data_IF_414048328987
#
_entry.id   IF_414048328987
#
_cell.length_a   1.000
_cell.length_b   1.000
_cell.length_c   1.000
_cell.angle_alpha   90.00
_cell.angle_beta   90.00
_cell.angle_gamma   90.00
#
_symmetry.space_group_name_H-M   'P 1'
#
loop_
_entity.id
_entity.type
_entity.pdbx_description
1 polymer ?
#
# COMPACT_ATOMS: atom_id res chain seq x y z
N UNK A 1 12.38 -1.51 9.05
CA UNK A 1 11.28 -1.00 8.52
C UNK A 1 11.27 -1.02 6.81
N UNK A 2 11.16 0.05 6.13
CA UNK A 2 11.58 -0.12 4.52
C UNK A 2 11.72 -1.12 3.85
N UNK A 3 12.90 -1.71 4.32
CA UNK A 3 13.46 -2.32 3.55
C UNK A 3 12.16 -3.92 3.53
N UNK A 4 11.58 -4.38 4.44
CA UNK A 4 10.85 -5.32 4.58
C UNK A 4 9.92 -5.50 3.63
N UNK A 5 9.65 -3.96 3.56
CA UNK A 5 8.59 -3.83 2.63
C UNK A 5 8.80 -3.78 1.58
N UNK A 6 10.13 -3.25 0.98
CA UNK A 6 10.63 -3.62 -0.81
C UNK A 6 10.86 -4.90 -0.96
N UNK A 7 11.56 -5.54 0.25
CA UNK A 7 11.96 -7.36 0.22
C UNK A 7 10.46 -7.93 -0.22
N UNK A 8 9.75 -7.60 0.17
CA UNK A 8 8.03 -8.35 -0.38
C UNK A 8 7.63 -7.84 -1.31
N UNK A 9 8.03 -6.38 -2.20
CA UNK A 9 7.68 -6.02 -2.85
C UNK A 9 8.32 -6.93 -4.02
N UNK A 10 9.74 -6.58 -4.04
CA UNK A 10 10.47 -7.44 -4.73
C UNK A 10 10.23 -8.91 -5.03
N UNK A 11 9.81 -9.95 -3.85
CA UNK A 11 9.16 -11.18 -4.13
C UNK A 11 8.23 -11.11 -4.99
N UNK A 12 7.30 -10.16 -5.03
CA UNK A 12 6.20 -10.55 -5.73
C UNK A 12 6.65 -9.99 -7.00
N UNK A 13 7.74 -8.67 -7.74
CA UNK A 13 8.09 -8.75 -9.00
C UNK A 13 8.68 -9.98 -9.35
N UNK A 14 9.23 -10.86 -8.31
CA UNK A 14 10.17 -12.20 -8.99
C UNK A 14 9.16 -12.67 -9.28
N UNK A 15 7.70 -13.33 -8.55
CA UNK A 15 6.72 -14.05 -8.89
C UNK A 15 5.89 -13.51 -10.11
N UNK A 16 6.24 -12.23 -10.40
CA UNK A 16 5.32 -11.65 -11.97
C UNK A 16 6.09 -12.38 -12.90
N UNK A 17 7.51 -12.16 -13.28
CA UNK A 17 8.79 -12.12 -14.08
C UNK A 17 9.20 -13.78 -13.99
N UNK A 18 9.01 -14.56 -13.48
CA UNK A 18 9.06 -16.22 -13.03
C UNK A 18 7.73 -17.08 -13.14
N UNK A 19 7.39 -17.09 -14.21
CA UNK A 19 5.73 -18.33 -14.36
C UNK A 19 5.77 -19.48 -13.32
N UNK A 20 7.50 -19.56 -13.00
CA UNK A 20 7.90 -21.21 -12.44
C UNK A 20 7.14 -20.93 -10.63
N UNK A 21 7.28 -19.53 -10.30
CA UNK A 21 7.19 -19.14 -8.99
C UNK A 21 6.28 -19.24 -8.28
N UNK A 22 5.94 -19.87 -7.08
CA UNK A 22 4.80 -20.25 -6.84
C UNK A 22 4.28 -19.17 -5.82
N UNK A 23 5.28 -18.64 -5.58
CA UNK A 23 4.54 -17.07 -4.94
C UNK A 23 3.58 -16.84 -5.03
N UNK A 24 2.04 -16.42 -4.14
CA UNK A 24 0.77 -15.93 -4.53
C UNK A 24 1.39 -14.54 -5.17
N UNK A 25 0.15 -14.31 -5.86
CA UNK A 25 0.18 -12.72 -6.37
C UNK A 25 -0.47 -11.49 -5.75
N UNK A 26 -1.03 -12.20 -4.19
CA UNK A 26 -1.74 -11.43 -3.77
C UNK A 26 -0.92 -10.77 -2.36
N UNK A 27 -0.67 -9.59 -2.11
CA UNK A 27 0.19 -9.20 -1.03
C UNK A 27 -0.56 -8.11 -0.20
N UNK A 28 -0.79 -8.12 0.98
CA UNK A 28 -1.36 -7.04 1.89
C UNK A 28 -0.36 -6.63 3.15
N UNK A 29 -0.08 -5.23 2.97
CA UNK A 29 1.06 -4.68 3.70
C UNK A 29 0.55 -3.73 4.62
N UNK A 30 0.35 -4.12 6.00
CA UNK A 30 0.26 -3.05 6.97
C UNK A 30 0.97 -2.84 7.67
N UNK A 31 1.02 -1.14 8.13
CA UNK A 31 2.28 -0.32 9.10
C UNK A 31 3.38 -0.04 8.10
N UNK A 32 3.14 0.40 6.82
CA UNK A 32 4.00 1.08 5.73
C UNK A 32 4.79 2.39 6.46
N UNK A 33 3.63 2.92 7.69
CA UNK A 33 4.22 4.09 7.61
C UNK A 33 4.88 4.34 9.51
N UNK A 34 4.60 2.77 9.97
CA UNK A 34 5.30 2.34 11.47
C UNK A 34 6.44 2.44 11.76
N UNK A 35 6.47 2.35 12.95
CA UNK A 35 8.18 2.42 13.80
C UNK A 35 8.91 3.65 13.50
N UNK A 36 8.21 4.69 13.42
CA UNK A 36 9.04 6.05 13.75
C UNK A 36 9.62 6.87 11.88
N UNK A 37 8.70 6.06 10.98
CA UNK A 37 9.36 6.73 9.51
C UNK A 37 8.80 7.89 9.26
N UNK A 38 10.10 8.25 8.99
CA UNK A 38 9.76 10.07 8.44
C UNK A 38 8.74 9.98 7.29
N UNK A 39 7.53 11.06 7.25
CA UNK A 39 6.84 11.38 6.40
C UNK A 39 7.33 10.97 5.17
N UNK A 40 7.72 11.77 4.58
CA UNK A 40 8.71 11.54 3.17
C UNK A 40 9.05 10.31 2.87
N UNK A 41 9.36 9.34 3.32
CA UNK A 41 9.88 8.37 3.32
C UNK A 41 8.50 6.94 3.10
N UNK A 42 7.88 7.49 4.03
CA UNK A 42 6.69 6.53 3.57
C UNK A 42 5.92 7.22 2.22
N UNK A 43 5.41 8.29 2.06
CA UNK A 43 4.92 8.62 0.93
C UNK A 43 6.11 8.09 -0.39
N UNK A 44 7.51 8.37 -0.35
CA UNK A 44 8.07 7.66 -1.31
C UNK A 44 8.39 6.02 -1.29
N UNK A 45 7.32 5.71 -0.25
CA UNK A 45 7.43 4.36 -0.34
C UNK A 45 6.12 3.69 -0.82
N UNK A 46 4.87 4.47 -0.78
CA UNK A 46 3.64 4.51 -1.62
C UNK A 46 4.20 4.58 -3.18
N UNK A 47 4.92 5.69 -3.40
CA UNK A 47 4.76 6.07 -4.92
C UNK A 47 5.92 4.52 -5.34
N UNK A 48 6.74 4.08 -4.62
CA UNK A 48 7.82 3.12 -5.37
C UNK A 48 6.29 1.95 -5.62
N UNK A 49 5.62 1.31 -4.43
CA UNK A 49 4.61 0.44 -5.04
C UNK A 49 3.92 0.80 -5.84
N UNK A 50 3.50 2.08 -5.99
CA UNK A 50 2.64 2.08 -7.49
C UNK A 50 3.08 1.65 -8.58
N UNK A 51 4.26 2.66 -9.01
CA UNK A 51 4.88 2.93 -9.43
C UNK A 51 5.65 1.21 -10.37
N UNK A 52 6.07 0.69 -9.27
CA UNK A 52 6.39 -1.12 -9.46
C UNK A 52 5.07 -1.76 -9.98
N UNK A 53 3.93 -1.81 -9.33
CA UNK A 53 3.38 -2.39 -9.94
C UNK A 53 2.70 -2.38 -11.11
N UNK A 54 2.30 -1.03 -11.45
CA UNK A 54 1.47 -0.24 -12.46
C UNK A 54 2.49 -1.07 -14.05
N UNK A 55 3.79 -2.04 -13.48
CA UNK A 55 4.55 -2.66 -14.41
C UNK A 55 4.36 -3.98 -14.59
N UNK A 56 3.15 -4.56 -13.72
CA UNK A 56 3.21 -6.09 -14.11
C UNK A 56 1.68 -6.19 -15.49
N UNK A 57 2.08 -6.98 -16.13
CA UNK A 57 1.33 -7.87 -16.76
C UNK A 57 0.23 -9.06 -16.53
N UNK A 58 0.64 -9.28 -15.41
CA UNK A 58 -0.39 -10.76 -15.21
C UNK A 58 -1.30 -10.21 -13.77
N UNK A 59 -2.28 -11.30 -13.61
CA UNK A 59 -3.36 -10.91 -12.39
C UNK A 59 -2.69 -10.99 -10.86
N UNK A 60 -2.41 -9.80 -10.32
CA UNK A 60 -2.46 -9.65 -8.58
C UNK A 60 -2.90 -8.89 -7.96
N UNK A 61 -2.90 -9.33 -7.07
CA UNK A 61 -3.74 -7.61 -5.88
C UNK A 61 -3.04 -7.47 -4.70
N UNK A 62 -2.30 -6.23 -4.25
CA UNK A 62 -1.62 -5.25 -3.75
C UNK A 62 -2.68 -4.46 -3.12
N UNK A 63 -2.64 -4.55 -1.63
CA UNK A 63 -3.33 -3.82 -0.69
C UNK A 63 -2.72 -3.37 0.19
N UNK A 64 -2.47 -2.03 0.77
CA UNK A 64 -1.36 -1.19 1.87
C UNK A 64 -2.51 -0.33 2.77
N UNK A 65 -2.19 -0.41 3.77
CA UNK A 65 -2.86 0.56 4.93
C UNK A 65 -2.37 1.23 5.36
N UNK A 66 -2.09 2.78 5.37
CA UNK A 66 -1.44 3.77 5.74
C UNK A 66 -2.39 4.64 6.43
N UNK A 67 -1.98 5.29 7.60
CA UNK A 67 -2.73 6.33 8.34
C UNK A 67 -2.23 7.49 8.05
N UNK A 68 -1.37 7.92 7.27
CA UNK A 68 -1.06 9.35 6.02
C UNK A 68 -0.57 8.79 4.63
N UNK A 69 -1.75 9.31 3.78
CA UNK A 69 -1.59 8.51 2.61
C UNK A 69 -0.64 9.97 1.93
N UNK A 70 0.01 9.81 0.70
CA UNK A 70 1.06 10.70 -0.09
C UNK A 70 -0.50 11.21 -0.93
N UNK A 71 -0.39 12.90 -0.66
CA UNK A 71 -1.35 13.76 -1.50
C UNK A 71 -1.29 13.74 -3.00
N UNK A 72 -0.03 13.31 -3.70
CA UNK A 72 0.02 12.70 -4.72
C UNK A 72 -1.12 11.54 -5.24
N UNK A 73 -1.42 10.26 -4.83
CA UNK A 73 -2.30 9.59 -4.70
C UNK A 73 -3.22 9.45 -4.13
N UNK A 74 -3.74 10.39 -3.31
CA UNK A 74 -5.28 10.67 -2.59
C UNK A 74 -6.24 11.01 -3.47
N UNK A 75 -6.08 11.54 -4.63
CA UNK A 75 -7.05 11.40 -5.42
C UNK A 75 -7.68 10.71 -6.33
N UNK A 76 -6.35 9.28 -6.56
CA UNK A 76 -6.11 8.21 -7.59
C UNK A 76 -7.65 7.67 -7.20
N UNK A 77 -7.73 6.24 -8.07
CA UNK A 77 -8.87 5.42 -8.16
C UNK A 77 -8.09 3.94 -7.50
N UNK A 78 -7.06 4.20 -6.41
CA UNK A 78 -6.54 3.26 -5.54
C UNK A 78 -7.02 3.24 -4.54
N UNK A 79 -7.44 4.56 -3.81
CA UNK A 79 -7.59 4.49 -2.81
C UNK A 79 -9.30 4.36 -2.32
N UNK A 80 -9.19 3.68 -1.26
CA UNK A 80 -10.58 2.95 -0.97
C UNK A 80 -11.04 3.42 0.45
N UNK A 81 -12.01 4.18 0.53
CA UNK A 81 -12.91 4.79 1.64
C UNK A 81 -12.19 6.00 1.87
N UNK A 82 -13.51 6.61 2.55
CA UNK A 82 -12.57 7.99 3.06
C UNK A 82 -11.44 8.36 3.76
N UNK A 83 -10.59 9.43 3.94
CA UNK A 83 -9.97 9.85 5.06
C UNK A 83 -10.57 9.97 6.10
N UNK A 84 -10.31 9.42 7.59
CA UNK A 84 -10.72 10.00 8.94
C UNK A 84 -9.70 10.49 9.94
N UNK A 85 -10.89 11.03 10.09
CA UNK A 85 -9.98 12.62 11.20
C UNK A 85 -10.48 12.30 12.73
N UNK A 86 -10.41 12.55 13.67
CA UNK A 86 -10.76 12.85 14.99
C UNK A 86 -12.31 13.18 14.97
N UNK A 87 -13.08 14.32 14.34
CA UNK A 87 -13.78 14.55 14.13
C UNK A 87 -14.68 13.69 13.23
N UNK A 88 -14.47 13.28 12.32
CA UNK A 88 -14.88 12.19 11.00
C UNK A 88 -14.34 10.89 11.25
N UNK A 89 -14.79 10.28 12.36
CA UNK A 89 -14.49 8.47 12.72
C UNK A 89 -14.49 7.60 11.63
N UNK A 90 -13.86 6.42 11.99
CA UNK A 90 -14.44 5.64 10.97
C UNK A 90 -15.68 5.18 11.73
N UNK A 91 -16.11 5.40 12.89
CA UNK A 91 -17.67 4.66 13.46
C UNK A 91 -18.35 5.53 13.49
N UNK A 92 -19.24 6.11 12.66
CA UNK A 92 -20.27 6.54 12.89
C UNK A 92 -21.11 6.02 13.74
N UNK A 93 -21.66 6.17 14.95
CA UNK A 93 -22.52 5.62 15.83
C UNK A 93 -23.48 7.29 15.91
N UNK A 94 -24.35 7.12 15.05
CA UNK A 94 -25.51 8.20 15.17
C UNK A 94 -26.49 7.73 16.54
N UNK A 95 -26.19 8.08 17.81
CA UNK A 95 -27.27 8.17 18.74
C UNK A 95 -28.68 7.86 17.82
N UNK A 96 -29.70 7.20 18.07
CA UNK A 96 -30.96 6.92 17.96
C UNK A 96 -32.01 7.79 18.63
#
# INVERSE_FOLDING_TARGET
MVLRHIFHLALLTASVQKPFMRVPRFMMLDGIDDGGMEKERSHRLQEIIVEECATYEVDYQVIFATSDINAALEESNLVVGRFFTPEARSLDVRDA
#
